data_IF_235245758073
#
_entry.id   IF_235245758073
#
_cell.length_a   1.000
_cell.length_b   1.000
_cell.length_c   1.000
_cell.angle_alpha   90.00
_cell.angle_beta   90.00
_cell.angle_gamma   90.00
#
_symmetry.space_group_name_H-M   'P 1'
#
loop_
_entity.id
_entity.type
_entity.pdbx_description
1 polymer ?
#
# COMPACT_ATOMS: atom_id res chain seq x y z
N UNK A 1 13.17 -2.84 -3.98
CA UNK A 1 14.00 -4.34 -3.10
C UNK A 1 14.98 -4.23 -2.17
N UNK A 2 15.65 -4.55 -0.88
CA UNK A 2 16.99 -4.44 -0.67
C UNK A 2 17.64 -5.84 -0.83
N UNK A 3 18.93 -5.79 -0.26
CA UNK A 3 19.74 -6.73 -1.05
C UNK A 3 19.96 -8.10 0.17
N UNK A 4 19.89 -7.83 1.68
CA UNK A 4 19.43 -7.95 3.02
C UNK A 4 18.75 -8.26 4.08
N UNK A 5 18.52 -8.68 5.15
CA UNK A 5 17.37 -8.68 5.96
C UNK A 5 18.19 -7.52 6.61
N UNK A 6 19.20 -7.73 6.89
CA UNK A 6 19.88 -6.34 8.05
C UNK A 6 19.33 -4.98 7.34
N UNK A 7 19.28 -4.59 6.41
CA UNK A 7 18.72 -3.63 5.58
C UNK A 7 17.35 -3.19 5.58
N UNK A 8 16.48 -4.33 5.93
CA UNK A 8 15.27 -4.36 6.20
C UNK A 8 14.98 -4.18 7.91
N UNK A 9 15.63 -4.71 8.55
CA UNK A 9 15.60 -4.48 9.89
C UNK A 9 16.31 -2.93 10.34
N UNK A 10 17.08 -2.31 9.72
CA UNK A 10 17.78 -1.32 9.25
C UNK A 10 16.37 -0.39 9.45
N UNK A 11 15.77 -0.32 8.21
CA UNK A 11 14.41 -0.18 7.99
C UNK A 11 13.63 0.47 8.83
N UNK A 12 13.16 -0.83 9.91
CA UNK A 12 12.22 -0.97 10.82
C UNK A 12 12.86 -0.05 11.35
N UNK A 13 14.22 0.38 12.22
CA UNK A 13 14.76 0.85 13.16
C UNK A 13 14.94 2.32 13.25
N UNK A 14 14.70 2.84 11.69
CA UNK A 14 14.44 3.86 11.32
C UNK A 14 13.21 4.37 11.38
N UNK A 15 12.14 3.60 11.45
CA UNK A 15 10.57 4.15 11.33
C UNK A 15 10.14 4.07 9.92
N UNK A 16 11.30 3.49 8.69
CA UNK A 16 10.75 3.33 7.58
C UNK A 16 9.76 1.94 7.08
N UNK A 17 8.32 2.12 7.71
CA UNK A 17 7.40 0.71 7.73
C UNK A 17 7.00 0.14 5.94
N UNK A 18 6.66 0.94 5.30
CA UNK A 18 6.54 0.12 4.45
C UNK A 18 7.92 -0.37 3.82
N UNK A 19 8.84 -0.15 3.69
CA UNK A 19 9.70 -0.62 3.39
C UNK A 19 10.23 -1.57 3.83
N UNK A 20 10.29 -1.66 5.48
CA UNK A 20 9.71 -2.69 6.11
C UNK A 20 8.98 -4.20 6.05
N UNK A 21 7.96 -3.75 5.54
CA UNK A 21 7.32 -4.57 5.35
C UNK A 21 7.51 -5.05 4.27
N UNK A 22 8.34 -4.91 3.14
CA UNK A 22 8.89 -5.46 1.71
C UNK A 22 9.61 -6.91 2.17
N UNK A 23 10.39 -6.74 3.44
CA UNK A 23 11.22 -7.62 3.94
C UNK A 23 10.31 -9.36 4.05
N UNK A 24 8.81 -9.41 3.57
CA UNK A 24 8.75 -11.00 3.53
C UNK A 24 8.43 -11.20 2.04
N UNK A 25 7.99 -10.09 1.11
CA UNK A 25 8.55 -10.37 -0.71
C UNK A 25 10.10 -11.07 -0.51
N UNK A 26 10.76 -10.18 -0.10
CA UNK A 26 12.57 -10.30 -0.07
C UNK A 26 12.87 -11.70 0.42
N UNK A 27 12.50 -12.17 1.52
CA UNK A 27 12.31 -13.41 2.06
C UNK A 27 11.93 -14.37 1.58
N UNK A 28 10.69 -14.23 0.67
CA UNK A 28 9.77 -15.08 -0.31
C UNK A 28 10.75 -15.62 -1.61
N UNK A 29 11.20 -14.72 -1.96
CA UNK A 29 12.29 -14.65 -3.01
C UNK A 29 13.37 -15.56 -3.14
N UNK A 30 14.09 -15.00 -1.94
CA UNK A 30 15.42 -15.55 -1.23
C UNK A 30 15.62 -16.84 -1.09
N UNK A 31 14.57 -17.44 -0.59
CA UNK A 31 14.52 -18.45 -0.38
C UNK A 31 13.33 -19.72 -0.96
N UNK A 32 12.75 -19.14 -2.28
CA UNK A 32 12.03 -19.91 -3.61
C UNK A 32 13.15 -20.49 -4.56
N UNK A 33 12.87 -21.61 -4.24
CA UNK A 33 14.02 -22.60 -5.28
C UNK A 33 13.04 -23.57 -5.53
N UNK A 34 13.11 -23.79 -7.55
CA UNK A 34 13.19 -25.24 -8.25
C UNK A 34 11.40 -25.27 -8.32
N UNK A 35 11.04 -23.80 -8.06
CA UNK A 35 9.69 -24.35 -8.44
C UNK A 35 8.49 -24.29 -7.09
N UNK A 36 9.17 -23.96 -5.79
CA UNK A 36 8.73 -25.03 -5.05
C UNK A 36 8.39 -23.54 -4.04
N UNK A 37 7.06 -22.30 -4.30
CA UNK A 37 6.85 -21.54 -3.51
C UNK A 37 7.04 -21.46 -1.98
N UNK A 38 7.23 -20.83 -1.33
CA UNK A 38 7.04 -21.16 0.30
C UNK A 38 5.86 -20.73 1.02
N UNK A 39 5.39 -21.94 1.59
CA UNK A 39 3.83 -21.80 2.33
C UNK A 39 4.46 -20.47 3.87
N UNK A 40 3.80 -20.43 4.39
CA UNK A 40 3.12 -19.44 5.66
C UNK A 40 4.19 -19.77 6.63
N UNK A 41 4.01 -20.96 7.04
CA UNK A 41 5.04 -21.53 8.09
C UNK A 41 6.75 -21.52 7.00
N UNK A 42 6.71 -21.75 6.16
CA UNK A 42 8.49 -21.27 5.38
C UNK A 42 8.51 -20.33 5.36
N UNK A 43 7.94 -19.24 5.72
CA UNK A 43 8.12 -17.80 4.79
C UNK A 43 8.10 -17.34 6.95
N UNK A 44 7.51 -17.48 7.79
CA UNK A 44 7.63 -17.76 9.15
C UNK A 44 8.61 -17.79 9.56
N UNK A 45 8.76 -18.62 9.30
CA UNK A 45 10.47 -20.10 10.00
C UNK A 45 11.47 -19.03 9.79
N UNK A 46 11.74 -18.78 7.85
CA UNK A 46 12.45 -17.23 7.60
C UNK A 46 12.77 -16.43 7.95
N UNK A 47 11.83 -15.73 8.31
CA UNK A 47 11.67 -14.61 9.42
C UNK A 47 12.31 -14.80 10.68
N UNK A 48 12.09 -15.89 11.12
CA UNK A 48 12.54 -15.74 12.60
C UNK A 48 13.93 -16.29 12.46
N UNK A 49 14.67 -16.81 11.71
CA UNK A 49 15.89 -17.10 11.56
C UNK A 49 16.54 -15.94 11.01
N UNK A 50 16.15 -15.08 10.46
CA UNK A 50 16.72 -14.05 9.20
C UNK A 50 17.21 -13.23 10.51
N UNK A 51 16.15 -13.14 11.39
CA UNK A 51 15.67 -11.66 12.53
C UNK A 51 16.97 -12.00 13.66
N UNK A 52 16.98 -13.66 13.72
CA UNK A 52 17.62 -14.21 15.24
C UNK A 52 18.94 -13.95 14.41
N UNK A 53 19.53 -14.00 13.03
CA UNK A 53 20.76 -14.45 12.45
C UNK A 53 21.33 -12.72 12.65
N UNK A 54 20.18 -11.92 12.71
CA UNK A 54 20.95 -10.31 11.95
C UNK A 54 20.81 -9.57 13.24
N UNK A 55 20.76 -10.15 14.58
CA UNK A 55 20.69 -9.34 16.00
C UNK A 55 19.15 -8.89 16.13
N UNK A 56 18.38 -9.78 16.32
CA UNK A 56 17.13 -9.35 16.98
C UNK A 56 17.54 -8.34 18.22
N UNK A 57 16.56 -7.23 18.53
CA UNK A 57 16.65 -6.99 19.99
C UNK A 57 15.22 -6.30 20.46
N UNK A 58 15.17 -6.03 21.43
CA UNK A 58 14.06 -5.59 22.20
C UNK A 58 13.39 -4.37 21.53
N UNK A 59 14.40 -3.72 21.66
CA UNK A 59 13.82 -2.61 20.53
C UNK A 59 13.50 -2.32 19.17
N UNK A 60 13.76 -3.28 18.39
CA UNK A 60 12.85 -4.14 17.75
C UNK A 60 11.65 -4.50 17.58
N UNK A 61 11.07 -4.97 18.37
CA UNK A 61 9.78 -5.44 19.17
C UNK A 61 8.81 -4.52 19.78
N UNK A 62 9.39 -3.45 20.18
CA UNK A 62 8.83 -1.83 20.69
C UNK A 62 8.59 -1.32 19.32
N UNK A 63 9.71 -1.47 18.06
CA UNK A 63 9.04 -0.15 16.95
C UNK A 63 8.02 -0.84 16.24
N UNK A 64 8.12 -2.32 16.02
CA UNK A 64 6.74 -2.73 15.96
C UNK A 64 5.34 -2.69 16.66
N UNK A 65 5.48 -2.77 18.23
CA UNK A 65 4.11 -2.11 18.76
C UNK A 65 4.13 -0.69 18.39
N UNK A 66 4.79 -0.01 17.99
CA UNK A 66 4.39 1.24 17.57
C UNK A 66 3.55 0.96 16.34
N UNK A 67 4.27 0.34 15.15
CA UNK A 67 3.49 -0.39 14.55
C UNK A 67 2.08 -0.93 13.93
N UNK A 68 1.43 -1.98 15.17
CA UNK A 68 0.33 -2.58 15.76
C UNK A 68 -0.58 -1.14 16.25
N UNK A 69 0.09 -0.55 17.24
CA UNK A 69 -0.75 0.72 17.33
C UNK A 69 -1.56 1.19 15.83
N UNK A 70 -0.81 1.39 14.79
CA UNK A 70 -0.83 2.25 14.01
C UNK A 70 -1.88 1.35 12.66
N UNK A 71 -1.34 -0.02 13.15
CA UNK A 71 -2.43 -1.16 12.00
C UNK A 71 -3.82 -0.87 12.86
N UNK A 72 -3.95 -0.96 14.38
CA UNK A 72 -5.27 -0.83 14.72
C UNK A 72 -5.80 0.11 14.73
N UNK A 73 -5.77 0.94 14.41
CA UNK A 73 -6.57 2.17 13.70
C UNK A 73 -7.67 2.06 13.41
N UNK A 74 -8.88 2.69 13.39
CA UNK A 74 -10.29 2.23 12.51
C UNK A 74 -9.82 2.68 10.69
N UNK A 75 -9.29 3.55 10.97
CA UNK A 75 -8.42 4.02 9.03
C UNK A 75 -7.95 2.88 8.15
N UNK A 76 -7.27 1.70 9.27
CA UNK A 76 -6.84 0.58 8.26
C UNK A 76 -5.59 1.07 7.47
N UNK A 77 -4.51 1.62 7.86
CA UNK A 77 -4.06 2.41 7.08
C UNK A 77 -3.44 0.58 6.03
N UNK A 78 -3.13 -0.14 6.33
CA UNK A 78 -2.13 -1.83 6.11
C UNK A 78 -3.55 -2.75 5.50
N UNK A 79 -3.27 -2.79 4.46
CA UNK A 79 -4.46 -3.64 4.07
C UNK A 79 -4.11 -4.62 2.83
N UNK A 80 -4.74 -5.72 2.76
CA UNK A 80 -4.19 -6.71 1.62
C UNK A 80 -2.74 -7.21 1.66
N UNK A 81 -2.02 -7.67 0.95
CA UNK A 81 -0.52 -7.42 1.01
C UNK A 81 0.13 -7.28 2.61
N UNK A 82 0.18 -5.79 2.55
CA UNK A 82 0.29 -5.12 3.79
C UNK A 82 -0.07 -5.68 4.94
N UNK A 83 -1.26 -5.93 5.12
CA UNK A 83 -1.31 -6.76 6.13
C UNK A 83 -1.41 -8.02 6.34
N UNK A 84 -1.17 -9.09 5.45
CA UNK A 84 -0.44 -9.94 5.09
C UNK A 84 0.76 -10.40 5.77
N UNK A 85 1.69 -9.17 5.38
CA UNK A 85 3.01 -9.17 5.62
C UNK A 85 3.40 -8.73 6.71
N UNK A 86 2.47 -7.55 7.32
CA UNK A 86 2.61 -7.26 9.01
C UNK A 86 2.42 -8.63 9.93
N UNK A 87 0.99 -9.40 9.67
CA UNK A 87 1.06 -10.12 10.49
C UNK A 87 1.82 -11.48 10.69
N UNK A 88 2.06 -11.85 9.30
CA UNK A 88 3.56 -12.53 9.16
C UNK A 88 4.62 -12.35 9.79
N UNK A 89 4.96 -11.00 9.90
CA UNK A 89 6.54 -10.64 11.18
C UNK A 89 6.13 -10.38 12.56
N UNK A 90 4.82 -10.37 13.07
CA UNK A 90 4.35 -10.45 14.39
C UNK A 90 4.33 -11.49 14.88
N UNK A 91 3.65 -13.00 13.84
CA UNK A 91 3.86 -14.07 14.71
C UNK A 91 5.33 -14.27 14.60
N UNK A 92 6.40 -14.31 13.52
CA UNK A 92 7.80 -15.00 13.80
C UNK A 92 8.84 -14.00 15.21
N UNK A 93 7.95 -12.27 15.11
CA UNK A 93 8.40 -11.91 16.17
C UNK A 93 8.02 -12.23 17.64
N UNK A 94 6.98 -12.90 18.08
CA UNK A 94 6.72 -13.80 18.69
C UNK A 94 7.74 -14.48 19.30
N UNK A 95 7.86 -15.56 18.36
CA UNK A 95 8.77 -16.81 18.52
C UNK A 95 10.42 -16.45 18.69
N UNK A 96 10.78 -15.67 17.79
CA UNK A 96 12.03 -14.64 18.21
C UNK A 96 12.04 -13.97 20.07
N UNK A 97 11.12 -13.20 20.25
CA UNK A 97 11.33 -12.64 21.61
C UNK A 97 11.19 -14.12 22.37
N UNK A 98 10.80 -15.18 22.25
CA UNK A 98 10.39 -16.30 23.43
C UNK A 98 11.83 -16.98 22.87
N UNK A 99 12.36 -17.19 21.84
CA UNK A 99 14.34 -17.98 21.61
C UNK A 99 14.79 -16.91 22.41
N UNK A 100 15.18 -15.88 22.27
CA UNK A 100 15.97 -14.85 22.68
C UNK A 100 15.56 -14.96 24.15
N UNK A 101 14.61 -15.00 24.85
CA UNK A 101 14.68 -14.50 26.08
C UNK A 101 14.59 -16.38 26.95
N UNK A 102 14.81 -17.45 26.25
CA UNK A 102 15.25 -18.45 27.06
C UNK A 102 16.73 -18.83 26.51
N UNK A 103 17.42 -17.71 25.74
CA UNK A 103 19.01 -17.90 25.14
C UNK A 103 18.73 -19.09 24.26
N UNK A 104 17.91 -19.50 23.46
CA UNK A 104 18.02 -20.57 22.28
C UNK A 104 18.46 -19.73 20.94
N UNK A 105 19.92 -20.44 20.61
CA UNK A 105 20.96 -19.99 19.66
C UNK A 105 20.25 -20.76 18.29
N UNK A 106 19.65 -20.06 17.29
CA UNK A 106 19.39 -20.54 15.72
C UNK A 106 20.57 -19.88 15.01
N UNK A 107 21.55 -20.60 14.61
CA UNK A 107 22.68 -20.62 13.86
C UNK A 107 23.08 -21.55 12.90
N UNK A 108 23.77 -21.40 11.87
CA UNK A 108 24.01 -22.15 10.91
C UNK A 108 25.40 -21.90 10.33
N UNK A 109 26.28 -22.88 10.46
CA UNK A 109 27.61 -22.79 10.20
C UNK A 109 28.00 -22.84 8.83
N UNK A 110 26.87 -22.94 7.49
CA UNK A 110 26.63 -22.75 6.02
C UNK A 110 26.44 -21.56 6.16
N UNK A 111 27.29 -20.61 5.20
CA UNK A 111 27.26 -19.89 4.39
C UNK A 111 25.79 -19.32 3.18
N UNK A 112 25.53 -20.97 2.70
CA UNK A 112 23.96 -20.78 1.90
C UNK A 112 23.09 -21.80 3.18
N UNK A 113 22.24 -21.47 3.82
CA UNK A 113 21.12 -21.80 4.40
C UNK A 113 19.93 -21.84 2.86
N UNK A 114 18.99 -23.52 3.43
CA UNK A 114 18.23 -23.46 2.04
C UNK A 114 16.83 -23.40 3.51
N UNK A 115 15.60 -23.06 2.68
CA UNK A 115 14.79 -23.43 3.18
C UNK A 115 14.54 -24.29 4.50
N UNK A 116 14.70 -25.79 3.19
CA UNK A 116 14.29 -27.17 4.39
C UNK A 116 15.93 -27.03 5.73
N UNK A 117 17.05 -26.49 5.40
CA UNK A 117 17.69 -26.26 6.94
C UNK A 117 16.81 -25.61 7.90
N UNK A 118 16.59 -24.21 7.61
CA UNK A 118 15.39 -23.00 8.25
C UNK A 118 14.61 -23.98 8.90
N UNK A 119 13.90 -24.91 8.66
CA UNK A 119 13.27 -25.37 9.02
C UNK A 119 13.21 -26.19 10.10
N UNK A 120 14.25 -27.48 9.95
CA UNK A 120 14.62 -28.38 10.61
C UNK A 120 15.65 -27.25 12.16
N UNK A 121 16.39 -26.23 11.49
CA UNK A 121 17.05 -25.60 12.52
C UNK A 121 15.87 -24.90 13.75
N UNK A 122 14.43 -24.35 13.23
CA UNK A 122 13.84 -23.76 14.20
C UNK A 122 12.85 -24.57 14.79
N UNK A 123 12.75 -25.91 13.97
CA UNK A 123 11.82 -27.45 14.49
C UNK A 123 12.39 -27.85 15.54
N UNK A 124 14.03 -28.02 15.72
CA UNK A 124 15.06 -28.13 16.71
C UNK A 124 15.05 -27.24 17.92
N UNK A 125 15.10 -25.87 17.87
CA UNK A 125 15.37 -25.04 18.91
C UNK A 125 13.90 -25.19 19.45
N UNK A 126 12.62 -25.33 19.05
CA UNK A 126 11.75 -25.11 19.18
C UNK A 126 11.39 -26.32 20.26
N UNK A 127 11.98 -27.58 19.74
CA UNK A 127 12.11 -29.06 20.81
C UNK A 127 13.08 -28.91 22.08
N UNK A 128 13.75 -27.76 22.07
CA UNK A 128 14.19 -27.79 23.64
C UNK A 128 13.63 -26.69 24.72
N UNK A 129 12.54 -26.65 24.29
CA UNK A 129 11.29 -26.05 25.28
C UNK A 129 10.06 -27.21 25.19
N UNK A 130 9.85 -27.45 26.42
CA UNK A 130 8.79 -28.56 26.66
C UNK A 130 7.73 -27.47 26.24
N UNK A 131 6.55 -28.45 25.84
CA UNK A 131 5.55 -27.62 25.36
C UNK A 131 4.63 -27.00 26.34
N UNK A 132 4.57 -27.27 27.76
CA UNK A 132 4.44 -26.38 28.67
C UNK A 132 4.77 -25.05 29.08
N UNK A 133 6.19 -25.15 28.79
CA UNK A 133 7.22 -24.24 29.18
C UNK A 133 6.86 -22.71 27.78
N UNK A 134 6.72 -23.49 26.27
CA UNK A 134 6.50 -22.99 25.56
C UNK A 134 5.67 -22.32 25.33
N UNK A 135 4.35 -22.58 25.88
CA UNK A 135 3.05 -22.25 25.33
C UNK A 135 3.07 -21.00 26.50
N UNK A 136 3.41 -21.00 27.90
CA UNK A 136 3.38 -20.39 28.84
C UNK A 136 4.37 -18.99 28.62
N UNK A 137 5.40 -18.98 28.03
CA UNK A 137 6.23 -18.23 27.43
C UNK A 137 5.46 -17.12 26.25
N UNK A 138 4.83 -18.13 25.13
CA UNK A 138 4.40 -17.22 23.95
C UNK A 138 3.81 -16.41 24.81
N UNK A 139 2.16 -16.80 25.51
CA UNK A 139 1.41 -15.98 26.39
C UNK A 139 1.96 -14.71 27.45
N UNK A 140 3.13 -15.17 28.10
CA UNK A 140 3.60 -14.25 28.60
C UNK A 140 4.08 -12.93 27.43
N UNK A 141 4.72 -13.55 26.51
CA UNK A 141 5.55 -12.35 25.18
C UNK A 141 3.90 -11.49 24.81
N UNK A 142 3.28 -11.90 24.23
CA UNK A 142 2.03 -11.54 23.38
C UNK A 142 1.39 -10.52 24.70
N UNK A 143 0.89 -10.71 26.01
CA UNK A 143 0.61 -9.85 26.73
C UNK A 143 1.78 -8.38 27.13
N UNK A 144 2.91 -9.07 27.22
CA UNK A 144 4.00 -7.95 27.03
C UNK A 144 3.87 -6.81 26.01
N UNK A 145 3.69 -7.64 24.78
CA UNK A 145 3.89 -6.99 23.14
C UNK A 145 2.49 -5.55 23.47
N UNK A 146 1.41 -6.60 23.88
CA UNK A 146 -0.17 -6.10 23.69
C UNK A 146 0.02 -4.47 24.66
N UNK A 147 0.98 -4.94 25.94
CA UNK A 147 0.99 -4.00 26.58
C UNK A 147 1.85 -2.75 25.95
N UNK A 148 3.34 -2.81 25.27
CA UNK A 148 3.91 -2.05 24.54
C UNK A 148 3.04 -1.20 23.69
N UNK A 149 1.59 -1.50 22.90
CA UNK A 149 1.02 -1.54 22.21
C UNK A 149 0.00 -0.03 22.65
N UNK A 150 -0.55 -0.44 23.40
CA UNK A 150 -1.30 -0.16 24.52
C UNK A 150 -0.66 1.47 25.78
N UNK A 151 0.65 1.36 25.61
CA UNK A 151 1.48 2.22 25.93
C UNK A 151 1.80 3.53 24.70
N UNK A 152 2.09 2.85 23.75
CA UNK A 152 2.69 3.64 22.78
C UNK A 152 2.24 5.28 22.73
N UNK A 153 3.04 5.86 22.24
CA UNK A 153 2.95 7.19 22.56
C UNK A 153 2.27 8.03 21.40
N UNK A 154 1.23 8.16 21.44
CA UNK A 154 -0.16 8.92 20.47
C UNK A 154 0.43 9.59 19.65
N UNK A 155 1.39 10.39 19.86
CA UNK A 155 2.04 11.76 18.90
C UNK A 155 2.88 11.19 18.25
N UNK A 156 3.83 10.14 18.76
CA UNK A 156 4.62 8.97 17.59
C UNK A 156 3.55 8.30 16.47
N UNK A 157 2.51 7.72 17.08
CA UNK A 157 1.86 6.74 16.36
C UNK A 157 1.27 7.91 15.29
N UNK A 158 0.84 9.01 15.91
CA UNK A 158 0.14 9.66 14.58
C UNK A 158 1.22 10.23 13.77
N UNK A 159 2.22 10.11 13.70
CA UNK A 159 2.98 10.89 13.14
C UNK A 159 3.34 9.50 11.77
N UNK A 160 3.38 8.05 12.66
CA UNK A 160 3.70 7.24 11.63
C UNK A 160 2.76 7.14 10.83
N UNK A 161 1.28 6.98 11.12
CA UNK A 161 0.00 6.61 10.71
C UNK A 161 0.11 7.86 9.61
N UNK A 162 0.51 9.14 9.62
CA UNK A 162 0.23 9.83 8.54
C UNK A 162 1.28 9.50 7.12
N UNK A 163 2.63 9.17 7.98
CA UNK A 163 3.69 8.82 6.81
C UNK A 163 3.47 7.81 5.87
N UNK A 164 2.33 6.40 6.26
CA UNK A 164 1.87 5.21 5.77
C UNK A 164 0.96 5.52 5.01
N UNK A 165 -0.19 6.43 5.81
CA UNK A 165 -1.40 6.95 4.91
C UNK A 165 -1.02 8.02 3.24
N UNK A 166 -0.24 8.34 3.76
CA UNK A 166 0.07 9.07 2.57
C UNK A 166 0.23 8.61 1.73
N UNK A 167 0.80 7.24 1.68
CA UNK A 167 1.26 6.29 0.36
C UNK A 167 0.01 5.50 0.19
N UNK A 168 -0.33 4.70 1.50
CA UNK A 168 -1.50 3.36 1.20
C UNK A 168 -2.85 4.00 0.77
N UNK A 169 -3.38 4.77 1.32
CA UNK A 169 -4.61 5.88 0.85
C UNK A 169 -4.82 5.48 -0.91
N UNK A 170 -3.31 6.49 -1.16
CA UNK A 170 -3.20 6.28 -2.86
C UNK A 170 -3.35 4.87 -3.57
N UNK A 171 -2.58 4.00 -3.00
CA UNK A 171 -2.75 2.53 -3.72
C UNK A 171 -4.08 2.26 -3.69
N UNK A 172 -4.95 2.14 -2.44
CA UNK A 172 -6.53 1.66 -1.92
C UNK A 172 -7.47 2.48 -3.02
N UNK A 173 -7.44 3.65 -2.88
CA UNK A 173 -8.32 4.62 -3.75
C UNK A 173 -7.79 4.24 -5.51
N UNK A 174 -6.72 4.16 -5.60
CA UNK A 174 -6.80 3.58 -7.32
C UNK A 174 -6.61 2.12 -7.95
N UNK A 175 -6.64 1.14 -6.64
CA UNK A 175 -6.93 -0.24 -6.75
C UNK A 175 -8.57 -0.05 -6.77
N UNK A 176 -9.15 0.31 -6.18
CA UNK A 176 -10.77 0.66 -6.84
C UNK A 176 -11.07 1.31 -7.60
N UNK A 177 -10.42 2.23 -8.11
CA UNK A 177 -10.29 2.92 -9.53
C UNK A 177 -10.71 1.90 -10.52
N UNK A 178 -9.53 1.34 -10.54
CA UNK A 178 -9.38 0.41 -11.52
C UNK A 178 -9.95 -1.12 -11.80
N UNK A 179 -10.29 -1.73 -10.26
CA UNK A 179 -11.34 -2.43 -10.23
C UNK A 179 -12.58 -2.04 -10.78
N UNK A 180 -13.05 -0.88 -10.22
CA UNK A 180 -14.64 -0.66 -10.87
C UNK A 180 -14.64 -0.22 -12.53
N UNK A 181 -13.41 0.19 -12.67
CA UNK A 181 -13.00 0.50 -14.09
C UNK A 181 -13.24 -0.44 -14.81
N UNK A 182 -12.31 -1.80 -14.94
CA UNK A 182 -12.14 -3.52 -15.19
C UNK A 182 -13.82 -3.95 -15.23
N UNK A 183 -14.54 -3.37 -14.35
CA UNK A 183 -16.12 -3.68 -14.80
C UNK A 183 -16.55 -3.04 -15.48
N UNK A 184 -16.74 -2.00 -15.41
CA UNK A 184 -17.70 -0.54 -15.78
C UNK A 184 -17.85 -0.80 -17.66
N UNK A 185 -16.90 -1.57 -18.19
CA UNK A 185 -16.44 -1.36 -19.90
C UNK A 185 -17.66 -0.66 -20.34
N UNK A 186 -17.75 0.05 -21.44
CA UNK A 186 -19.15 0.22 -22.03
C UNK A 186 -18.57 0.41 -24.08
N UNK A 187 -19.25 -0.46 -24.46
CA UNK A 187 -19.19 -0.91 -25.79
C UNK A 187 -18.44 0.21 -27.09
N UNK A 188 -19.21 1.40 -26.71
CA UNK A 188 -18.99 2.35 -27.02
C UNK A 188 -17.53 3.38 -26.92
N UNK A 189 -16.71 3.16 -25.65
CA UNK A 189 -15.85 3.77 -24.92
C UNK A 189 -14.38 3.19 -25.77
N UNK A 190 -13.95 3.84 -26.44
CA UNK A 190 -12.67 3.43 -27.28
C UNK A 190 -11.53 3.86 -26.73
N UNK A 191 -11.69 4.55 -25.38
CA UNK A 191 -10.35 5.21 -24.86
C UNK A 191 -10.50 4.50 -23.26
N UNK A 192 -11.26 3.63 -23.19
CA UNK A 192 -11.53 2.73 -21.52
C UNK A 192 -9.84 2.04 -21.56
N UNK A 193 -9.09 1.12 -22.76
CA UNK A 193 -8.26 0.57 -23.04
C UNK A 193 -7.08 1.20 -22.46
N UNK A 194 -6.88 2.50 -22.70
CA UNK A 194 -5.93 3.02 -22.38
C UNK A 194 -6.26 4.11 -21.00
N UNK A 195 -7.19 4.23 -20.84
CA UNK A 195 -7.42 4.54 -19.51
C UNK A 195 -6.68 3.86 -18.37
N UNK A 196 -7.29 2.41 -18.65
CA UNK A 196 -7.68 1.17 -17.67
C UNK A 196 -5.54 0.52 -17.75
N UNK A 197 -4.97 1.11 -19.05
CA UNK A 197 -3.39 0.42 -19.12
C UNK A 197 -2.64 1.95 -18.59
N UNK A 198 -3.18 3.20 -18.00
CA UNK A 198 -2.53 4.35 -17.57
C UNK A 198 -2.62 4.19 -15.85
N UNK A 199 -3.76 3.69 -15.44
CA UNK A 199 -3.91 3.82 -14.20
C UNK A 199 -3.47 2.44 -13.75
N UNK A 200 -3.24 1.66 -14.00
CA UNK A 200 -1.96 0.23 -13.85
C UNK A 200 -0.92 0.64 -13.89
N UNK A 201 -0.31 1.46 -14.93
CA UNK A 201 1.02 1.65 -14.60
C UNK A 201 1.13 3.20 -13.66
N UNK A 202 0.17 4.30 -13.43
CA UNK A 202 0.24 4.65 -11.85
C UNK A 202 0.08 4.21 -10.95
N UNK A 203 -0.47 2.70 -10.77
CA UNK A 203 -0.55 1.94 -9.39
C UNK A 203 1.15 0.93 -8.98
N UNK A 204 1.68 0.75 -10.43
CA UNK A 204 2.63 0.27 -10.22
C UNK A 204 3.76 1.37 -9.82
N UNK A 205 3.51 2.89 -10.19
CA UNK A 205 4.90 3.61 -9.70
C UNK A 205 4.41 4.30 -8.44
N UNK A 206 3.08 4.16 -7.73
CA UNK A 206 2.98 4.30 -6.13
C UNK A 206 3.44 3.24 -5.92
N UNK A 207 2.88 1.77 -5.94
CA UNK A 207 3.69 0.68 -5.39
C UNK A 207 5.24 0.79 -4.82
N UNK A 208 6.24 1.45 -6.02
CA UNK A 208 7.40 1.19 -5.86
C UNK A 208 7.92 2.86 -4.89
N UNK A 209 6.89 3.58 -4.48
CA UNK A 209 7.09 4.70 -3.76
C UNK A 209 6.59 3.92 -2.22
N UNK A 210 7.85 5.06 -1.32
CA UNK A 210 8.10 4.50 0.28
C UNK A 210 7.64 5.35 0.87
N UNK A 211 7.71 6.86 0.47
CA UNK A 211 7.81 8.22 0.89
C UNK A 211 6.54 8.77 -0.09
N UNK A 212 6.54 9.99 0.46
CA UNK A 212 4.90 10.49 0.01
C UNK A 212 5.85 12.08 0.10
N UNK A 213 6.73 12.69 -1.25
CA UNK A 213 7.78 13.53 -1.45
C UNK A 213 7.09 14.41 -2.24
N UNK A 214 7.43 15.46 -2.52
CA UNK A 214 6.76 16.70 -3.65
C UNK A 214 7.46 16.59 -5.00
N UNK A 215 8.08 15.38 -5.12
CA UNK A 215 8.53 14.92 -7.11
C UNK A 215 7.54 13.67 -6.96
N UNK A 216 7.19 12.81 -5.93
CA UNK A 216 6.15 11.98 -5.70
C UNK A 216 4.49 12.62 -6.17
N UNK A 217 4.33 13.87 -5.56
CA UNK A 217 3.12 14.47 -5.64
C UNK A 217 3.05 15.32 -6.97
N UNK A 218 3.92 15.58 -7.97
CA UNK A 218 4.15 15.99 -8.98
C UNK A 218 3.97 15.15 -9.95
N UNK A 219 4.60 14.02 -9.94
CA UNK A 219 4.18 12.28 -10.88
C UNK A 219 2.86 11.95 -11.02
N UNK A 220 2.39 12.13 -9.45
CA UNK A 220 0.85 11.89 -9.27
C UNK A 220 -0.46 12.84 -10.03
N UNK A 221 0.09 13.85 -9.78
CA UNK A 221 -0.58 15.14 -10.66
C UNK A 221 -0.46 14.72 -11.96
N UNK A 222 0.97 14.31 -12.89
CA UNK A 222 0.72 13.80 -14.14
C UNK A 222 -0.06 12.88 -14.59
N UNK A 223 -0.27 11.92 -13.90
CA UNK A 223 -0.80 10.72 -13.88
C UNK A 223 -2.47 11.22 -13.85
N UNK A 224 -2.55 11.95 -13.20
CA UNK A 224 -4.22 12.29 -12.89
C UNK A 224 -4.64 12.82 -14.03
N UNK A 225 -3.58 14.03 -14.66
CA UNK A 225 -3.78 15.04 -15.53
C UNK A 225 -4.14 13.98 -16.93
N UNK A 226 -3.39 12.92 -17.14
CA UNK A 226 -3.04 12.58 -18.32
C UNK A 226 -4.42 11.51 -18.62
N UNK A 227 -5.00 10.96 -17.24
CA UNK A 227 -6.40 10.10 -17.17
C UNK A 227 -7.66 11.49 -17.37
N UNK A 228 -7.29 12.21 -16.98
CA UNK A 228 -7.78 13.86 -17.25
C UNK A 228 -8.48 14.08 -19.10
N UNK A 229 -7.13 13.86 -19.40
CA UNK A 229 -7.06 13.90 -21.05
C UNK A 229 -7.93 12.92 -22.02
N UNK A 230 -7.68 11.64 -21.05
CA UNK A 230 -8.64 10.18 -21.91
C UNK A 230 -10.40 10.32 -21.49
N UNK A 231 -10.81 11.46 -21.72
CA UNK A 231 -12.31 11.92 -21.27
C UNK A 231 -12.74 10.63 -20.10
N UNK A 232 -12.73 10.99 -19.11
CA UNK A 232 -12.74 10.16 -17.99
C UNK A 232 -14.57 10.19 -17.57
N UNK A 233 -15.37 9.11 -17.48
CA UNK A 233 -16.56 9.20 -17.09
C UNK A 233 -17.16 10.13 -15.63
N UNK A 234 -17.96 11.00 -15.47
CA UNK A 234 -18.14 11.17 -14.10
C UNK A 234 -18.31 10.82 -12.65
N UNK A 235 -17.97 9.82 -12.79
CA UNK A 235 -17.99 8.82 -11.59
C UNK A 235 -16.15 8.68 -11.28
N UNK A 236 -15.35 8.30 -12.43
CA UNK A 236 -14.03 8.31 -12.46
C UNK A 236 -13.44 9.67 -12.02
N UNK A 237 -13.66 10.52 -12.23
CA UNK A 237 -13.54 12.34 -12.09
C UNK A 237 -13.64 12.92 -10.89
N UNK A 238 -15.06 11.74 -9.82
CA UNK A 238 -14.62 11.77 -8.29
C UNK A 238 -13.69 11.03 -7.83
N UNK A 239 -13.52 10.52 -8.44
CA UNK A 239 -12.34 8.97 -7.58
C UNK A 239 -10.88 10.02 -8.05
N UNK A 240 -10.53 10.69 -9.22
CA UNK A 240 -9.33 11.29 -9.58
C UNK A 240 -9.43 12.77 -8.81
N UNK A 241 -10.22 13.52 -8.73
CA UNK A 241 -10.12 14.45 -7.80
C UNK A 241 -10.00 14.12 -6.41
N UNK A 242 -10.12 12.82 -5.74
CA UNK A 242 -9.71 12.14 -4.54
C UNK A 242 -8.43 12.00 -4.55
N UNK A 243 -7.34 11.52 -5.03
CA UNK A 243 -6.13 11.07 -5.68
C UNK A 243 -5.35 12.41 -6.03
N UNK A 244 -5.72 13.15 -6.58
CA UNK A 244 -5.06 14.87 -7.13
C UNK A 244 -6.11 15.93 -7.64
N UNK A 245 -6.52 16.65 -6.94
CA UNK A 245 -7.48 17.89 -7.18
C UNK A 245 -7.20 18.26 -8.27
N UNK A 246 -7.95 19.16 -8.80
CA UNK A 246 -7.77 19.72 -9.75
C UNK A 246 -6.90 21.37 -9.30
N UNK A 247 -6.20 21.72 -10.17
CA UNK A 247 -5.42 23.18 -9.88
C UNK A 247 -6.49 24.57 -9.79
N UNK A 248 -6.21 24.91 -9.56
CA UNK A 248 -7.10 26.56 -9.01
C UNK A 248 -7.37 26.52 -10.73
N UNK A 249 -6.38 26.86 -11.57
CA UNK A 249 -6.83 26.98 -12.77
C UNK A 249 -7.74 26.63 -13.55
N UNK A 250 -7.50 24.88 -13.03
CA UNK A 250 -8.54 23.97 -13.99
C UNK A 250 -9.70 23.77 -13.62
N UNK A 251 -9.92 23.73 -12.00
CA UNK A 251 -11.06 24.09 -11.26
C UNK A 251 -11.99 25.33 -12.42
N UNK A 252 -11.23 26.70 -12.70
CA UNK A 252 -11.84 27.93 -13.25
C UNK A 252 -12.04 27.24 -14.41
N UNK A 253 -11.38 26.86 -15.29
CA UNK A 253 -11.99 26.07 -16.87
C UNK A 253 -13.28 25.25 -16.53
N UNK A 254 -13.25 24.33 -15.54
CA UNK A 254 -14.08 23.21 -15.55
C UNK A 254 -15.58 24.12 -15.16
N UNK A 255 -15.56 25.36 -14.69
CA UNK A 255 -16.16 26.08 -13.88
C UNK A 255 -16.66 27.32 -15.92
N UNK A 256 -15.81 27.71 -16.35
CA UNK A 256 -16.01 28.16 -17.65
C UNK A 256 -17.01 27.60 -18.56
N UNK A 257 -16.09 25.74 -19.19
CA UNK A 257 -16.52 24.91 -19.78
C UNK A 257 -17.85 24.35 -19.13
N UNK A 258 -18.58 24.40 -18.15
CA UNK A 258 -19.65 24.04 -17.70
C UNK A 258 -20.85 25.07 -17.47
N UNK A 259 -20.02 26.52 -17.38
CA UNK A 259 -20.84 27.73 -17.84
C UNK A 259 -21.63 28.49 -19.45
N UNK A 260 -20.57 27.88 -19.95
CA UNK A 260 -20.61 27.51 -21.62
C UNK A 260 -21.47 26.58 -21.97
N UNK A 261 -21.41 24.82 -21.95
CA UNK A 261 -22.20 24.01 -22.13
C UNK A 261 -23.50 24.33 -21.98
N UNK A 262 -23.96 24.65 -20.88
CA UNK A 262 -24.87 25.48 -20.25
C UNK A 262 -25.41 26.72 -21.07
N UNK A 263 -24.46 27.80 -21.35
CA UNK A 263 -25.26 28.88 -22.17
C UNK A 263 -25.67 28.46 -23.08
N UNK A 264 -24.37 27.50 -23.96
CA UNK A 264 -24.85 26.75 -25.42
C UNK A 264 -26.11 26.16 -25.31
N UNK A 265 -26.25 25.02 -24.37
CA UNK A 265 -27.35 24.12 -24.66
C UNK A 265 -28.70 25.50 -24.16
N UNK A 266 -28.82 26.05 -23.57
CA UNK A 266 -30.38 27.41 -23.39
C UNK A 266 -30.70 27.79 -24.59
N UNK A 267 -29.11 28.62 -25.45
CA UNK A 267 -29.33 29.68 -26.30
C UNK A 267 -29.82 28.54 -27.45
N UNK A 268 -29.16 27.63 -27.91
CA UNK A 268 -30.08 26.11 -28.95
C UNK A 268 -31.14 26.06 -28.50
N UNK A 269 -31.58 25.70 -27.57
CA UNK A 269 -32.72 25.09 -27.51
C UNK A 269 -34.22 26.28 -27.90
N UNK A 270 -33.67 27.42 -27.62
CA UNK A 270 -33.98 28.73 -27.86
C UNK A 270 -34.40 28.78 -29.78
N UNK A 271 -33.38 28.41 -30.73
CA UNK A 271 -33.17 28.45 -31.82
C UNK A 271 -32.75 27.35 -32.40
N UNK A 272 -34.14 26.77 -33.55
CA UNK A 272 -33.20 25.71 -34.26
C UNK A 272 -32.46 26.00 -35.52
N UNK A 273 -31.13 25.37 -35.71
CA UNK A 273 -30.21 25.72 -36.55
C UNK A 273 -31.25 26.19 -37.97
N UNK A 274 -32.43 25.59 -38.59
CA UNK A 274 -32.93 25.73 -38.92
C UNK A 274 -32.89 27.13 -39.70
N UNK A 275 -33.51 27.88 -38.34
CA UNK A 275 -33.77 29.27 -38.68
C UNK A 275 -32.75 30.43 -38.83
N UNK A 276 -31.13 29.72 -38.67
CA UNK A 276 -30.07 30.18 -38.37
C UNK A 276 -29.58 30.24 -39.94
N UNK A 277 -29.85 29.02 -40.61
CA UNK A 277 -29.47 29.06 -42.28
C UNK A 277 -30.35 29.81 -43.29
N UNK A 278 -31.63 29.98 -42.48
CA UNK A 278 -33.04 30.77 -43.66
C UNK A 278 -32.86 32.15 -43.04
N UNK A 279 -31.93 32.59 -43.80
CA UNK A 279 -31.53 34.12 -43.79
C UNK A 279 -33.05 34.25 -44.04
N UNK A 280 -34.17 35.02 -43.13
CA UNK A 280 -35.05 36.47 -43.76
C UNK A 280 -34.10 37.54 -43.19
N UNK A 281 -34.23 38.42 -43.99
CA UNK A 281 -33.97 39.47 -43.75
C UNK A 281 -35.81 40.42 -43.57
N UNK A 282 -36.23 40.92 -42.72
CA UNK A 282 -37.30 41.75 -42.29
C UNK A 282 -36.65 43.35 -43.32
N UNK A 283 -37.20 43.30 -44.67
CA UNK A 283 -37.32 44.87 -45.17
C UNK A 283 -38.52 45.46 -44.27
N UNK A 284 -38.21 46.73 -44.14
CA UNK A 284 -39.29 47.22 -43.47
C UNK A 284 -40.46 47.80 -44.73
N UNK A 285 -41.69 47.62 -44.76
CA UNK A 285 -42.91 48.85 -44.85
C UNK A 285 -43.64 49.52 -43.98
N UNK A 286 -43.66 50.51 -44.97
CA UNK A 286 -44.64 52.17 -44.14
C UNK A 286 -45.79 51.60 -44.12
#
# INVERSE_FOLDING_TARGET
>A
MLSSSSEYLKALREGNYLLFLEWVDFITKKYTQNDHILDADDTTNSLIFEWLTNGYSEEDAKKLALLHAVYDLESKPLQGKLDYAFKTIIVALFLCIVFHKHNLCVQSDSPKVTRRKINRLIEQCSKQLSPSLYRSSLVGVQIEFFQWVDNSNKHEVNVIFHKIHAITRLRYLLEDYILHLERSKKEQDELHTARLSLAKRFLTYIYEQLEFTPKVADEITKYVNALRELHPDKWEEEHLDALSPPSALDNTWRWVTGIGIGFFNLVLHKKSIGELISGQSETPQV
#
